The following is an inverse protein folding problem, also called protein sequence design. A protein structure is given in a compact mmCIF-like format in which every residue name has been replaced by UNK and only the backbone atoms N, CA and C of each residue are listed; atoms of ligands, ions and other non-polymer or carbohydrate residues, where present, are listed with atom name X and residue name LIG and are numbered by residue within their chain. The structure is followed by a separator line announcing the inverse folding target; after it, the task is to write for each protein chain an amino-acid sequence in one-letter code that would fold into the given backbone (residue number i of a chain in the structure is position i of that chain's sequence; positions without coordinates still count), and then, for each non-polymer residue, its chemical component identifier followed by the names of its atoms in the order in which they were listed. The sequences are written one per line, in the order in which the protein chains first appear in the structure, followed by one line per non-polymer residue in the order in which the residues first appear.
data_IF_079521347887
#
_entry.id   IF_079521347887
#
_cell.length_a   1.000
_cell.length_b   1.000
_cell.length_c   1.000
_cell.angle_alpha   90.00
_cell.angle_beta   90.00
_cell.angle_gamma   90.00
#
_symmetry.space_group_name_H-M   'P 1'
#
loop_
_entity.id
_entity.type
_entity.pdbx_description
1 polymer ?
#
# COMPACT_ATOMS: atom_id res chain seq x y z
N UNK A 1 -3.87 11.81 19.24
CA UNK A 1 -2.75 12.82 19.37
C UNK A 1 -3.74 13.87 17.76
N UNK A 2 -3.79 13.14 16.31
CA UNK A 2 -4.33 14.31 15.25
C UNK A 2 -5.94 14.16 15.45
N UNK A 3 -6.14 13.05 15.79
CA UNK A 3 -8.04 12.92 15.57
C UNK A 3 -8.65 13.96 16.54
N UNK A 4 -7.78 13.71 18.31
CA UNK A 4 -7.99 14.66 18.83
C UNK A 4 -7.99 15.95 18.50
N UNK A 5 -7.10 16.76 17.60
CA UNK A 5 -7.26 18.08 16.97
C UNK A 5 -7.94 18.03 15.91
N UNK A 6 -9.34 17.30 15.57
CA UNK A 6 -10.26 17.01 14.75
C UNK A 6 -9.70 16.92 13.38
N UNK A 7 -8.36 16.92 13.13
CA UNK A 7 -7.91 16.90 11.68
C UNK A 7 -8.29 15.71 10.86
N UNK A 8 -8.31 14.68 11.36
CA UNK A 8 -8.89 13.13 10.50
C UNK A 8 -10.08 12.48 11.30
N UNK A 9 -10.43 11.29 10.62
CA UNK A 9 -11.35 10.60 11.46
C UNK A 9 -10.57 9.26 10.74
N UNK A 10 -10.33 8.52 12.09
CA UNK A 10 -9.69 7.41 11.97
C UNK A 10 -10.62 6.30 12.03
N UNK A 11 -11.11 5.24 11.26
CA UNK A 11 -11.75 4.32 10.80
C UNK A 11 -11.14 2.41 10.95
N UNK A 12 -11.02 2.07 11.78
CA UNK A 12 -10.65 0.92 12.19
C UNK A 12 -11.10 0.10 11.83
N UNK A 13 -10.88 -1.15 10.25
CA UNK A 13 -11.52 -1.85 9.81
C UNK A 13 -11.34 -3.29 10.94
N UNK A 14 -11.88 -4.16 10.90
CA UNK A 14 -12.08 -5.55 11.52
C UNK A 14 -13.15 -6.22 11.85
N UNK A 15 -13.20 -6.84 11.79
CA UNK A 15 -14.28 -7.71 12.05
C UNK A 15 -15.01 -7.85 10.93
N UNK A 16 -15.08 -7.45 9.75
CA UNK A 16 -16.22 -7.04 8.66
C UNK A 16 -16.10 -7.93 7.46
N UNK A 17 -17.23 -7.79 6.46
CA UNK A 17 -16.81 -9.02 5.81
C UNK A 17 -15.95 -8.14 4.58
N UNK A 18 -15.11 -8.88 3.45
CA UNK A 18 -14.36 -8.16 2.70
C UNK A 18 -14.75 -7.18 2.14
N UNK A 19 -16.14 -7.41 1.23
CA UNK A 19 -16.88 -6.48 0.74
C UNK A 19 -17.32 -5.12 1.62
N UNK A 20 -17.34 -5.13 2.66
CA UNK A 20 -17.03 -4.00 3.68
C UNK A 20 -16.43 -3.29 3.55
N UNK A 21 -15.08 -4.11 3.93
CA UNK A 21 -13.99 -4.01 4.27
C UNK A 21 -13.13 -3.22 2.88
N UNK A 22 -13.47 -3.54 1.54
CA UNK A 22 -13.04 -2.98 0.14
C UNK A 22 -13.83 -1.28 0.04
N UNK A 23 -15.18 -1.61 0.63
CA UNK A 23 -16.29 -0.54 0.34
C UNK A 23 -15.59 0.47 1.53
N UNK A 24 -14.97 0.87 2.26
CA UNK A 24 -14.73 1.20 3.56
C UNK A 24 -13.14 1.90 3.29
N UNK A 25 -12.15 0.88 2.84
CA UNK A 25 -11.51 1.26 1.91
C UNK A 25 -11.22 2.43 0.71
N UNK A 26 -11.98 2.28 -0.55
CA UNK A 26 -12.34 2.92 -1.12
C UNK A 26 -12.86 4.60 -0.77
N UNK A 27 -13.38 4.49 0.20
CA UNK A 27 -13.79 6.08 0.69
C UNK A 27 -12.49 6.55 1.47
N UNK A 28 -11.32 5.97 1.92
CA UNK A 28 -10.46 6.04 3.17
C UNK A 28 -9.43 7.45 1.78
N UNK A 29 -8.90 8.53 2.51
CA UNK A 29 -7.92 9.48 1.88
C UNK A 29 -6.39 8.64 2.19
N UNK A 30 -6.36 7.96 2.94
CA UNK A 30 -5.18 7.35 3.63
C UNK A 30 -5.53 5.81 3.62
N UNK A 31 -4.78 5.15 3.36
CA UNK A 31 -4.94 3.70 4.08
C UNK A 31 -3.34 3.05 4.86
N UNK A 32 -3.45 2.73 6.25
CA UNK A 32 -1.97 2.44 6.98
C UNK A 32 -2.65 0.98 6.79
N UNK A 33 -1.98 -0.05 6.14
CA UNK A 33 -1.41 -1.43 6.41
C UNK A 33 -1.13 -1.81 8.11
N UNK A 34 0.36 -2.18 7.55
CA UNK A 34 0.78 -2.53 8.84
C UNK A 34 2.25 -2.12 9.11
N UNK A 35 2.05 -2.03 10.40
CA UNK A 35 3.15 -1.33 11.34
C UNK A 35 3.94 -1.91 12.29
N UNK A 36 4.86 -2.55 12.55
CA UNK A 36 5.77 -3.68 13.16
C UNK A 36 6.34 -4.64 12.59
N UNK A 37 7.65 -4.65 12.66
CA UNK A 37 8.56 -5.87 11.74
C UNK A 37 7.98 -7.27 12.60
N UNK A 38 6.60 -7.76 12.47
CA UNK A 38 6.64 -9.27 13.15
C UNK A 38 6.96 -10.17 12.15
N UNK A 39 7.63 -10.57 11.38
CA UNK A 39 7.96 -11.31 10.66
C UNK A 39 6.93 -10.96 9.20
N UNK A 40 6.89 -9.86 8.60
CA UNK A 40 6.13 -9.72 7.38
C UNK A 40 7.10 -9.36 6.28
N UNK A 41 6.79 -9.73 4.82
CA UNK A 41 7.76 -9.44 3.99
C UNK A 41 7.28 -8.38 3.37
N UNK A 42 7.09 -7.08 4.22
CA UNK A 42 6.77 -5.66 3.35
C UNK A 42 5.71 -5.53 3.46
N UNK A 43 4.96 -5.40 1.91
CA UNK A 43 3.42 -5.40 1.94
C UNK A 43 2.48 -6.38 1.32
N UNK A 44 1.15 -6.38 1.63
CA UNK A 44 0.10 -7.77 1.96
C UNK A 44 -0.65 -7.03 1.04
N UNK A 45 -1.52 -7.93 0.58
CA UNK A 45 -2.50 -8.20 -0.08
C UNK A 45 -3.69 -7.13 -0.12
N UNK A 46 -3.76 -6.63 1.55
CA UNK A 46 -4.48 -5.06 1.94
C UNK A 46 -3.62 -4.22 1.08
N UNK A 47 -2.90 -3.69 1.12
CA UNK A 47 -1.93 -2.86 0.28
C UNK A 47 -2.24 -3.03 -0.89
N UNK A 48 -2.09 -3.89 -1.71
CA UNK A 48 -2.40 -4.26 -2.81
C UNK A 48 -3.93 -3.32 -3.31
N UNK A 49 -4.76 -3.94 -3.11
CA UNK A 49 -6.30 -3.86 -2.90
C UNK A 49 -5.84 -2.36 -2.54
N UNK A 50 -5.87 -1.65 -1.80
CA UNK A 50 -6.15 -0.01 -1.68
C UNK A 50 -5.07 0.65 -2.38
N UNK A 51 -3.97 0.26 -2.61
CA UNK A 51 -3.41 0.85 -4.19
C UNK A 51 -4.34 0.49 -5.59
N UNK A 52 -4.51 -0.59 -5.35
CA UNK A 52 -5.51 -0.54 -6.69
C UNK A 52 -6.72 0.34 -7.15
N UNK A 53 -7.45 0.58 -5.83
CA UNK A 53 -8.32 2.10 -5.56
C UNK A 53 -7.65 3.57 -5.56
N UNK A 54 -6.37 3.58 -5.75
CA UNK A 54 -6.08 4.71 -6.08
C UNK A 54 -5.70 5.76 -4.33
N UNK A 55 -5.88 4.64 -3.47
CA UNK A 55 -5.43 5.39 -1.99
C UNK A 55 -3.64 5.23 -1.85
N UNK A 56 -3.73 6.50 -1.04
CA UNK A 56 -2.43 6.61 -0.57
C UNK A 56 -2.47 5.37 0.41
N UNK A 57 -1.48 4.60 0.56
CA UNK A 57 -0.92 3.75 1.21
C UNK A 57 0.68 3.63 2.62
N UNK A 58 0.18 3.77 3.33
CA UNK A 58 1.46 3.18 4.35
C UNK A 58 1.78 1.88 4.87
N UNK A 59 2.58 1.49 4.87
CA UNK A 59 3.15 0.45 5.73
C UNK A 59 4.48 0.63 6.10
N UNK A 60 5.34 -0.64 6.77
CA UNK A 60 6.32 -0.50 7.05
C UNK A 60 6.88 -1.87 6.32
N UNK A 61 8.12 -1.44 5.61
CA UNK A 61 9.21 -2.50 4.79
C UNK A 61 10.39 -2.14 5.11
N UNK A 62 10.96 -3.12 5.48
CA UNK A 62 12.38 -3.45 6.10
C UNK A 62 13.11 -3.27 4.26
N UNK A 63 14.89 -2.70 4.80
CA UNK A 63 15.68 -2.68 3.83
C UNK A 63 15.86 -3.38 3.00
N UNK A 64 15.82 -4.80 3.04
CA UNK A 64 15.82 -5.82 2.08
C UNK A 64 14.78 -5.68 1.20
N UNK A 65 13.17 -5.27 1.77
CA UNK A 65 12.47 -5.11 0.31
C UNK A 65 12.22 -3.72 0.10
N UNK A 66 12.90 -3.39 0.29
CA UNK A 66 13.06 -1.55 0.02
C UNK A 66 14.06 -1.96 -1.14
N UNK A 67 14.96 -2.45 -1.34
CA UNK A 67 16.35 -2.48 -2.20
C UNK A 67 15.69 -3.76 -3.27
N UNK A 68 14.81 -4.57 -2.61
CA UNK A 68 14.53 -5.74 -4.07
C UNK A 68 13.22 -5.26 -4.74
N UNK A 69 12.48 -4.05 -4.06
CA UNK A 69 11.61 -3.38 -5.09
C UNK A 69 11.50 -1.92 -4.58
N UNK A 70 12.32 -1.23 -5.62
CA UNK A 70 12.65 -0.07 -5.13
C UNK A 70 12.31 1.04 -5.71
N UNK A 71 10.95 0.57 -6.58
CA UNK A 71 10.08 1.57 -7.53
C UNK A 71 8.54 1.24 -6.93
N UNK A 72 8.59 0.90 -5.76
CA UNK A 72 7.34 0.87 -4.89
C UNK A 72 6.66 1.92 -4.49
N UNK A 73 5.33 2.12 -4.69
CA UNK A 73 4.65 3.82 -3.96
C UNK A 73 4.62 3.67 -2.89
N UNK A 74 4.87 2.69 -1.78
CA UNK A 74 4.59 2.59 -0.32
C UNK A 74 4.99 4.47 0.18
N UNK A 75 4.11 4.41 0.83
CA UNK A 75 4.96 5.59 1.87
C UNK A 75 5.43 4.74 3.75
N UNK A 76 6.89 4.56 2.93
CA UNK A 76 7.26 3.51 4.50
C UNK A 76 7.21 4.28 5.67
N UNK A 77 6.78 3.42 6.67
CA UNK A 77 6.46 4.27 7.82
C UNK A 77 6.80 2.86 9.23
N UNK A 78 7.01 3.38 10.46
CA UNK A 78 7.23 2.70 11.28
C UNK A 78 6.61 3.81 12.62
N UNK A 79 6.77 2.72 13.85
CA UNK A 79 6.12 3.14 14.87
C UNK A 79 6.47 4.65 15.32
N UNK A 80 7.68 5.19 14.81
CA UNK A 80 8.49 6.45 15.57
C UNK A 80 8.21 7.59 14.68
N UNK A 81 8.15 7.11 13.31
CA UNK A 81 7.82 8.02 12.47
C UNK A 81 6.36 8.48 11.55
N UNK A 82 5.52 7.52 11.96
CA UNK A 82 3.69 7.40 11.47
C UNK A 82 3.29 8.52 11.61
N UNK A 83 3.57 9.38 13.30
CA UNK A 83 2.74 10.65 13.36
C UNK A 83 3.33 11.74 12.44
N UNK A 84 5.01 11.69 12.27
CA UNK A 84 5.00 12.82 11.29
C UNK A 84 5.11 13.12 10.33
N UNK A 85 4.78 11.52 9.80
CA UNK A 85 4.46 11.27 8.15
C UNK A 85 3.19 11.71 7.57
N UNK A 86 1.90 11.25 8.38
CA UNK A 86 0.84 11.43 8.84
C UNK A 86 0.40 13.03 8.45
N UNK A 87 1.35 13.60 9.81
CA UNK A 87 1.10 15.09 9.26
C UNK A 87 1.60 16.17 8.31
N UNK A 88 2.71 15.66 7.90
CA UNK A 88 3.09 15.76 6.33
C UNK A 88 1.90 15.24 5.17
N UNK A 89 1.44 14.69 5.17
CA UNK A 89 0.48 13.95 4.11
C UNK A 89 -1.20 15.18 4.56
N UNK A 90 -1.57 14.87 5.77
CA UNK A 90 -2.83 15.95 5.75
C UNK A 90 -2.60 17.32 5.64
N UNK A 91 -0.99 17.88 5.65
CA UNK A 91 -1.29 19.36 5.11
C UNK A 91 -1.20 19.28 3.53
N UNK A 92 -0.86 18.22 3.05
CA UNK A 92 -0.40 18.22 1.50
C UNK A 92 -1.20 17.17 1.07
N UNK A 93 -2.36 17.77 0.10
CA UNK A 93 -3.47 17.10 -0.13
C UNK A 93 -3.13 16.37 -1.71
N UNK A 94 -2.45 17.01 -2.53
CA UNK A 94 -1.96 16.96 -3.89
C UNK A 94 -1.15 15.76 -3.96
N UNK A 95 -0.17 15.67 -2.06
CA UNK A 95 0.73 14.96 -2.33
C UNK A 95 0.48 12.97 -2.12
N UNK A 96 -1.13 13.67 -1.66
CA UNK A 96 -1.69 11.44 -0.90
C UNK A 96 -2.53 11.49 -2.28
N UNK A 97 -2.84 12.55 -3.18
CA UNK A 97 -3.67 11.97 -4.61
C UNK A 97 -2.34 12.12 -5.55
N UNK A 98 -1.22 12.55 -5.55
CA UNK A 98 -0.26 11.67 -6.56
C UNK A 98 0.21 10.49 -6.03
N UNK A 99 0.55 10.05 -4.64
CA UNK A 99 0.82 8.87 -4.07
C UNK A 99 -0.26 7.89 -4.68
N UNK A 100 -1.69 8.01 -4.25
CA UNK A 100 -2.89 7.04 -5.18
C UNK A 100 -2.62 6.69 -6.11
N UNK A 101 -2.68 7.69 -7.13
CA UNK A 101 -2.33 7.51 -8.52
C UNK A 101 -0.92 6.91 -9.12
N UNK A 102 0.49 6.99 -8.13
CA UNK A 102 1.00 6.68 -8.35
C UNK A 102 1.04 4.77 -8.15
N UNK A 103 0.48 4.63 -7.25
CA UNK A 103 0.18 3.06 -6.70
C UNK A 103 -0.52 3.03 -7.28
N UNK A 104 -2.01 3.08 -7.81
CA UNK A 104 -2.79 2.75 -8.84
C UNK A 104 -1.83 1.93 -10.12
N UNK A 105 -1.20 2.80 -10.94
CA UNK A 105 -0.25 2.79 -12.15
C UNK A 105 0.82 1.50 -11.66
N UNK A 106 1.40 1.84 -10.23
CA UNK A 106 2.40 0.77 -9.95
C UNK A 106 1.29 -1.27 -9.95
N UNK A 107 0.50 -0.83 -9.27
CA UNK A 107 -0.33 -2.58 -9.67
C UNK A 107 -0.55 -2.90 -11.00
N UNK A 108 -1.16 -2.04 -11.78
CA UNK A 108 -1.82 -2.06 -12.93
C UNK A 108 -0.17 -2.63 -13.62
N UNK A 109 0.74 -1.99 -13.63
CA UNK A 109 1.96 -2.51 -14.11
C UNK A 109 2.69 -3.90 -13.41
N UNK A 110 2.66 -4.11 -12.46
CA UNK A 110 3.34 -5.16 -11.39
C UNK A 110 2.36 -6.46 -11.30
N UNK A 111 1.28 -6.36 -10.47
CA UNK A 111 0.33 -7.40 -10.14
C UNK A 111 -1.19 -7.28 -10.74
N UNK A 112 -1.21 -6.96 -12.21
CA UNK A 112 -2.13 -7.08 -13.30
C UNK A 112 -1.50 -8.74 -13.90
N UNK A 113 -2.68 -9.68 -13.79
CA UNK A 113 -2.72 -11.45 -13.90
C UNK A 113 -1.96 -11.53 -15.08
N UNK A 114 -2.34 -10.78 -16.48
CA UNK A 114 -1.65 -11.04 -17.62
C UNK A 114 -0.21 -10.58 -17.42
N UNK A 115 0.10 -9.60 -17.17
CA UNK A 115 1.50 -9.17 -16.65
C UNK A 115 2.02 -10.08 -16.26
N UNK A 116 1.92 -10.51 -14.89
CA UNK A 116 2.67 -11.69 -13.71
C UNK A 116 2.13 -13.23 -14.65
N UNK A 117 1.51 -13.20 -15.39
CA UNK A 117 0.97 -14.31 -16.09
C UNK A 117 2.25 -14.65 -17.10
N UNK A 118 2.90 -13.59 -18.06
CA UNK A 118 3.76 -13.46 -19.10
C UNK A 118 5.17 -13.68 -18.35
N UNK A 119 5.38 -13.13 -17.04
CA UNK A 119 6.69 -13.26 -16.45
C UNK A 119 6.77 -14.37 -16.01
N UNK A 120 5.99 -15.14 -15.51
CA UNK A 120 5.68 -16.89 -15.09
C UNK A 120 6.06 -17.60 -16.26
N UNK A 121 5.45 -17.36 -17.45
CA UNK A 121 5.63 -17.96 -18.61
C UNK A 121 7.00 -17.89 -19.18
N UNK A 122 7.47 -16.75 -19.23
CA UNK A 122 8.84 -16.77 -19.68
C UNK A 122 10.13 -16.86 -18.65
N UNK A 123 9.63 -16.94 -17.56
CA UNK A 123 10.72 -17.72 -16.29
C UNK A 123 10.42 -19.05 -16.72
N UNK A 124 9.30 -19.84 -16.95
CA UNK A 124 9.73 -21.41 -17.35
C UNK A 124 10.49 -21.73 -18.48
N UNK A 125 9.98 -21.20 -19.94
CA UNK A 125 10.39 -20.61 -21.19
C UNK A 125 11.83 -20.83 -20.75
N UNK A 126 12.78 -19.47 -19.63
CA UNK A 126 14.14 -19.94 -19.47
C UNK A 126 14.51 -20.49 -18.65
N UNK A 127 13.77 -21.96 -18.45
CA UNK A 127 14.65 -22.65 -17.85
C UNK A 127 14.20 -24.18 -17.72
N UNK A 128 13.62 -23.87 -19.18
CA UNK A 128 13.25 -25.08 -20.08
C UNK A 128 11.90 -26.18 -19.66
N UNK A 129 11.35 -25.16 -19.04
CA UNK A 129 9.83 -26.21 -18.44
C UNK A 129 8.78 -26.14 -19.61
N UNK A 130 9.13 -25.24 -20.43
CA UNK A 130 7.94 -25.32 -21.53
C UNK A 130 8.80 -25.24 -22.65
#
# INVERSE_FOLDING_TARGET
ALQSERKIEFDLIENVSHSVAIDRKLKSDIFIDQIGNKGGWGYGMNSVESLSMGVCTLTEMNDVYNSFIPDHPFINVNSENLDSELRILINNREKILAQGEAGKRWVEKKHDIKNVADILYNYYESIGLL
#
